data_IF_896839569897
#
_entry.id   IF_896839569897
#
_cell.length_a   1.000
_cell.length_b   1.000
_cell.length_c   1.000
_cell.angle_alpha   90.00
_cell.angle_beta   90.00
_cell.angle_gamma   90.00
#
_symmetry.space_group_name_H-M   'P 1'
#
loop_
_entity.id
_entity.type
_entity.pdbx_description
1 polymer ?
#
# COMPACT_ATOMS: atom_id res chain seq x y z
N UNK A 1 60.17 -7.93 -21.17
CA UNK A 1 59.89 -8.94 -22.61
C UNK A 1 58.66 -8.56 -22.40
N UNK A 2 57.79 -8.53 -23.46
CA UNK A 2 58.01 -8.08 -25.18
C UNK A 2 57.43 -7.52 -25.32
N UNK A 3 57.67 -6.71 -26.67
CA UNK A 3 57.30 -6.08 -27.05
C UNK A 3 56.83 -6.52 -28.55
N UNK A 4 55.98 -6.75 -29.12
CA UNK A 4 55.46 -7.03 -30.32
C UNK A 4 54.83 -5.62 -30.80
N UNK A 5 55.12 -5.07 -31.68
CA UNK A 5 54.93 -3.66 -32.51
C UNK A 5 53.82 -4.12 -33.80
N UNK A 6 52.65 -4.10 -33.86
CA UNK A 6 51.92 -4.02 -34.50
C UNK A 6 51.44 -2.44 -35.73
N UNK A 7 52.13 -2.66 -36.56
CA UNK A 7 51.98 -1.52 -37.61
C UNK A 7 50.61 -0.74 -37.62
N UNK A 8 50.73 0.23 -37.15
CA UNK A 8 49.73 0.89 -37.12
C UNK A 8 48.33 0.86 -37.81
N UNK A 9 47.08 0.19 -37.24
CA UNK A 9 45.76 -0.31 -37.69
C UNK A 9 44.88 1.35 -36.95
N UNK A 10 44.58 2.00 -37.31
CA UNK A 10 43.76 3.12 -36.63
C UNK A 10 42.66 2.52 -35.81
N UNK A 11 42.35 2.19 -34.83
CA UNK A 11 42.10 1.45 -34.11
C UNK A 11 40.49 2.16 -34.27
N UNK A 12 39.72 2.11 -35.11
CA UNK A 12 38.39 2.80 -35.21
C UNK A 12 37.72 2.60 -34.23
N UNK A 13 37.97 3.44 -33.05
CA UNK A 13 37.16 4.09 -31.90
C UNK A 13 35.67 3.60 -32.32
N UNK A 14 34.49 2.47 -32.10
CA UNK A 14 33.44 2.09 -32.73
C UNK A 14 33.12 3.35 -31.63
N UNK A 15 32.41 4.34 -32.19
CA UNK A 15 31.36 5.18 -31.25
C UNK A 15 30.03 4.30 -30.59
N UNK A 16 30.63 3.30 -29.73
CA UNK A 16 29.46 3.03 -29.05
C UNK A 16 28.11 3.15 -28.55
N UNK A 17 27.01 3.32 -29.78
CA UNK A 17 25.60 4.28 -29.47
C UNK A 17 24.67 3.64 -28.75
N UNK A 18 24.15 4.66 -27.76
CA UNK A 18 23.25 4.02 -26.86
C UNK A 18 21.86 3.03 -27.14
N UNK A 19 21.90 1.69 -27.31
CA UNK A 19 21.00 1.02 -28.02
C UNK A 19 19.90 1.13 -27.22
N UNK A 20 19.69 1.44 -26.06
CA UNK A 20 18.72 1.05 -25.26
C UNK A 20 17.48 2.71 -24.66
N UNK A 21 17.60 3.56 -25.67
CA UNK A 21 17.50 5.15 -25.05
C UNK A 21 16.33 5.07 -25.25
N UNK A 22 15.52 4.24 -25.94
CA UNK A 22 14.09 4.32 -26.06
C UNK A 22 13.16 3.51 -24.90
N UNK A 23 13.84 2.66 -24.65
CA UNK A 23 13.23 1.46 -23.80
C UNK A 23 13.61 2.18 -22.16
N UNK A 24 14.35 2.92 -21.94
CA UNK A 24 15.13 3.96 -20.85
C UNK A 24 13.91 4.74 -20.33
N UNK A 25 13.76 5.28 -21.72
CA UNK A 25 12.79 6.44 -21.58
C UNK A 25 11.20 6.04 -21.43
N UNK A 26 10.78 4.26 -21.61
CA UNK A 26 9.89 3.77 -21.43
C UNK A 26 9.66 3.78 -20.00
N UNK A 27 10.98 3.21 -19.05
CA UNK A 27 10.87 2.54 -18.30
C UNK A 27 10.83 4.16 -17.26
N UNK A 28 11.43 4.80 -17.04
CA UNK A 28 11.14 6.22 -16.46
C UNK A 28 9.80 6.92 -16.48
N UNK A 29 9.15 6.86 -17.60
CA UNK A 29 7.38 6.86 -17.74
C UNK A 29 7.04 6.12 -16.96
N UNK A 30 7.03 5.38 -17.00
CA UNK A 30 6.37 3.86 -15.79
C UNK A 30 6.61 4.19 -14.66
N UNK A 31 8.06 4.70 -14.44
CA UNK A 31 8.28 5.12 -12.76
C UNK A 31 7.24 6.24 -12.46
N UNK A 32 7.22 7.53 -13.09
CA UNK A 32 6.75 8.58 -12.71
C UNK A 32 5.40 7.99 -12.91
N UNK A 33 4.41 7.23 -13.53
CA UNK A 33 3.27 6.95 -13.34
C UNK A 33 3.15 6.04 -12.10
N UNK A 34 3.88 5.19 -11.81
CA UNK A 34 3.84 4.49 -10.57
C UNK A 34 3.66 5.19 -9.13
N UNK A 35 4.65 6.48 -8.96
CA UNK A 35 4.76 7.16 -8.27
C UNK A 35 3.54 8.09 -7.84
N UNK A 36 2.61 8.52 -9.34
CA UNK A 36 1.53 9.22 -9.37
C UNK A 36 0.62 8.46 -8.96
N UNK A 37 0.65 6.93 -9.17
CA UNK A 37 -0.47 6.37 -8.68
C UNK A 37 -0.41 6.28 -7.24
N UNK A 38 0.87 5.55 -6.77
CA UNK A 38 1.66 5.81 -5.19
C UNK A 38 0.66 7.17 -4.58
N UNK A 39 0.70 8.18 -4.72
CA UNK A 39 0.90 9.08 -4.13
C UNK A 39 -0.87 9.81 -3.87
N UNK A 40 -1.41 9.05 -5.03
CA UNK A 40 -2.76 9.34 -5.64
C UNK A 40 -3.42 8.50 -4.21
N UNK A 41 -3.30 7.50 -4.26
CA UNK A 41 -3.65 6.36 -3.47
C UNK A 41 -3.59 6.98 -1.95
N UNK A 42 -2.34 7.44 -1.60
CA UNK A 42 -2.17 8.01 -0.39
C UNK A 42 -2.32 8.96 0.04
N UNK A 43 -2.85 10.14 -0.79
CA UNK A 43 -3.42 11.29 -0.65
C UNK A 43 -5.40 10.99 -0.32
N UNK A 44 -5.75 10.46 -0.85
CA UNK A 44 -7.49 9.90 -1.44
C UNK A 44 -7.46 8.84 -0.34
N UNK A 45 -6.89 7.85 -0.36
CA UNK A 45 -7.40 6.99 0.24
C UNK A 45 -6.54 6.71 1.83
N UNK A 46 -7.46 5.97 2.75
CA UNK A 46 -7.25 5.31 3.84
C UNK A 46 -5.86 4.41 4.62
N UNK A 47 -4.87 4.90 4.62
CA UNK A 47 -3.89 3.75 4.43
C UNK A 47 -3.38 3.10 5.90
N UNK A 48 -4.53 3.70 6.65
CA UNK A 48 -4.74 2.84 8.40
C UNK A 48 -5.54 1.58 7.67
N UNK A 49 -6.22 1.57 6.78
CA UNK A 49 -7.00 0.06 6.56
C UNK A 49 -6.07 -1.24 6.14
N UNK A 50 -5.07 -0.68 6.03
CA UNK A 50 -4.25 -1.93 5.46
C UNK A 50 -3.16 -2.49 6.60
N UNK A 51 -3.04 -1.44 7.57
CA UNK A 51 -1.91 -1.43 9.00
C UNK A 51 -2.72 -2.23 10.03
N UNK A 52 -4.14 -1.52 10.04
CA UNK A 52 -5.37 -1.49 11.26
C UNK A 52 -5.99 -2.49 10.72
N UNK A 53 -6.37 -3.42 11.38
CA UNK A 53 -8.15 -4.32 11.40
C UNK A 53 -9.10 -3.38 10.84
N UNK A 54 -10.37 -3.80 10.87
CA UNK A 54 -11.36 -2.91 10.38
C UNK A 54 -12.26 -4.02 10.91
N UNK A 55 -13.57 -3.62 11.28
CA UNK A 55 -15.10 -4.27 12.18
C UNK A 55 -15.91 -4.29 10.94
N UNK A 56 -16.98 -4.79 11.18
CA UNK A 56 -18.12 -5.47 10.37
C UNK A 56 -18.89 -4.11 9.85
N UNK A 57 -18.54 -2.96 10.18
CA UNK A 57 -19.16 -1.96 10.16
C UNK A 57 -18.65 -0.88 9.25
N UNK A 58 -17.09 -1.07 9.00
CA UNK A 58 -16.23 -0.26 8.01
C UNK A 58 -14.99 0.42 9.09
N UNK A 59 -15.36 0.13 10.90
CA UNK A 59 -14.98 1.36 11.54
C UNK A 59 -13.04 0.86 11.81
N UNK A 60 -11.65 1.31 11.02
CA UNK A 60 -10.51 1.02 11.53
C UNK A 60 -10.18 1.17 12.69
N UNK A 61 -10.02 0.04 13.61
CA UNK A 61 -9.65 0.02 14.78
C UNK A 61 -8.44 1.06 15.09
N UNK A 62 -8.55 1.82 16.40
CA UNK A 62 -7.12 2.54 16.84
C UNK A 62 -7.25 3.93 15.98
N UNK A 63 -8.64 4.11 15.22
CA UNK A 63 -8.37 5.82 14.74
C UNK A 63 -10.00 6.28 15.14
N UNK A 64 -10.14 7.62 14.91
CA UNK A 64 -11.31 8.45 14.92
C UNK A 64 -12.23 8.07 13.82
N UNK A 65 -11.92 7.66 12.60
CA UNK A 65 -12.83 7.63 11.72
C UNK A 65 -14.03 8.52 10.76
N UNK A 66 -13.20 9.79 11.84
CA UNK A 66 -13.78 11.12 11.61
C UNK A 66 -14.27 11.31 9.97
N UNK A 67 -13.54 10.81 9.07
CA UNK A 67 -13.82 10.85 7.52
C UNK A 67 -14.81 10.35 7.24
N UNK A 68 -15.28 9.16 7.67
CA UNK A 68 -16.68 8.44 7.30
C UNK A 68 -17.89 8.96 7.49
N UNK A 69 -17.94 10.18 8.75
CA UNK A 69 -18.91 10.82 8.97
C UNK A 69 -19.41 11.31 7.93
N UNK A 70 -19.03 12.08 7.57
CA UNK A 70 -19.26 13.03 6.18
C UNK A 70 -20.05 12.37 5.02
N UNK A 71 -19.88 11.27 5.20
CA UNK A 71 -20.96 10.51 4.44
C UNK A 71 -21.94 10.13 5.04
N UNK A 72 -22.83 10.78 5.24
CA UNK A 72 -23.78 10.53 6.66
C UNK A 72 -25.45 10.06 5.35
N UNK A 73 -24.80 8.60 5.28
CA UNK A 73 -26.61 7.68 4.72
C UNK A 73 -26.85 7.08 5.65
N UNK A 74 -28.03 7.63 6.58
CA UNK A 74 -28.88 7.36 7.68
C UNK A 74 -28.33 5.71 7.86
N UNK A 75 -28.28 4.74 6.62
CA UNK A 75 -28.38 3.50 6.57
C UNK A 75 -27.06 3.00 7.90
N UNK A 76 -25.88 3.64 8.04
CA UNK A 76 -24.60 3.24 8.37
C UNK A 76 -24.65 3.85 9.98
N UNK A 77 -25.59 3.78 10.95
CA UNK A 77 -25.68 3.97 12.28
C UNK A 77 -24.23 3.60 12.83
N UNK A 78 -24.05 2.70 12.83
CA UNK A 78 -22.72 2.08 13.68
C UNK A 78 -21.26 2.14 12.56
N UNK A 79 -21.38 3.36 11.85
CA UNK A 79 -19.67 3.53 10.88
C UNK A 79 -19.49 5.18 11.49
N UNK A 80 -17.96 5.07 11.17
CA UNK A 80 -17.53 6.83 11.70
C UNK A 80 -17.75 7.17 13.14
N UNK A 81 -17.52 5.63 13.99
CA UNK A 81 -17.17 5.99 15.63
C UNK A 81 -15.99 6.23 15.93
N UNK A 82 -15.83 6.68 16.92
CA UNK A 82 -14.12 6.92 17.41
C UNK A 82 -14.07 5.94 18.15
N UNK A 83 -12.94 4.86 17.87
CA UNK A 83 -12.68 3.71 17.82
C UNK A 83 -10.83 4.32 18.21
N UNK A 84 -10.60 4.93 18.94
CA UNK A 84 -9.11 5.53 18.66
C UNK A 84 -8.36 4.16 19.66
N UNK A 85 -9.22 4.63 20.67
CA UNK A 85 -9.02 3.27 21.91
C UNK A 85 -8.96 1.70 21.93
N UNK A 86 -10.10 1.33 20.46
CA UNK A 86 -9.62 -0.23 20.94
C UNK A 86 -8.71 -0.28 19.48
N UNK A 87 -7.91 -0.91 20.07
CA UNK A 87 -6.92 -1.26 19.19
C UNK A 87 -7.07 -2.64 18.55
N UNK A 88 -7.56 -3.27 19.02
CA UNK A 88 -7.57 -5.02 18.37
C UNK A 88 -9.38 -4.95 17.90
N UNK A 89 -9.22 -6.05 17.06
CA UNK A 89 -10.12 -7.00 16.74
C UNK A 89 -10.38 -8.18 17.31
N UNK A 90 -12.35 -8.24 17.25
CA UNK A 90 -12.29 -9.31 18.03
C UNK A 90 -12.79 -10.55 16.91
N UNK A 91 -12.93 -11.30 16.49
CA UNK A 91 -13.84 -12.40 15.48
C UNK A 91 -14.33 -13.44 16.57
N UNK A 92 -16.25 -13.53 16.32
CA UNK A 92 -16.75 -13.92 17.45
C UNK A 92 -16.63 -15.50 16.49
N UNK A 93 -16.42 -15.61 15.19
CA UNK A 93 -16.77 -17.10 14.56
C UNK A 93 -15.13 -17.10 14.12
N UNK A 94 -14.19 -18.05 14.23
CA UNK A 94 -12.89 -18.25 14.30
C UNK A 94 -12.85 -19.40 13.29
N UNK A 95 -14.14 -20.32 12.83
CA UNK A 95 -14.32 -21.01 11.79
C UNK A 95 -14.65 -20.66 10.30
N UNK A 96 -15.19 -19.29 10.54
CA UNK A 96 -15.74 -18.78 8.93
C UNK A 96 -15.22 -17.22 9.22
N UNK A 97 -13.73 -16.82 9.10
CA UNK A 97 -13.52 -15.17 9.55
C UNK A 97 -14.18 -14.31 8.58
N UNK A 98 -14.79 -15.22 7.23
CA UNK A 98 -15.42 -14.08 6.28
C UNK A 98 -16.92 -13.51 6.40
N UNK A 99 -17.79 -14.17 7.05
CA UNK A 99 -19.13 -14.27 7.67
C UNK A 99 -19.21 -13.53 9.14
N UNK A 100 -17.94 -13.86 9.68
CA UNK A 100 -18.25 -13.57 11.13
C UNK A 100 -18.05 -12.48 11.80
N UNK A 101 -19.15 -12.03 12.74
CA UNK A 101 -19.24 -10.29 12.77
C UNK A 101 -17.98 -10.09 13.60
N UNK A 102 -17.43 -8.70 13.31
CA UNK A 102 -15.86 -8.22 13.68
C UNK A 102 -16.02 -7.25 14.72
N UNK A 103 -15.66 -7.07 15.81
CA UNK A 103 -15.80 -5.68 16.43
C UNK A 103 -14.37 -5.14 16.96
N UNK A 104 -14.33 -3.72 17.03
CA UNK A 104 -12.66 -3.06 17.73
C UNK A 104 -13.03 -3.07 19.26
N UNK A 105 -11.92 -4.00 19.90
CA UNK A 105 -12.04 -4.05 21.27
C UNK A 105 -10.89 -3.27 21.69
N UNK A 106 -11.19 -2.69 22.88
CA UNK A 106 -9.14 -2.50 23.75
C UNK A 106 -8.95 -3.55 24.08
N UNK A 107 -9.61 -4.72 24.75
CA UNK A 107 -8.79 -5.37 25.80
C UNK A 107 -9.28 -6.86 25.05
N UNK A 108 -8.40 -7.94 24.78
CA UNK A 108 -9.16 -9.17 24.31
C UNK A 108 -9.75 -9.94 25.95
N UNK A 109 -11.03 -10.81 25.52
CA UNK A 109 -11.61 -11.31 26.68
C UNK A 109 -10.70 -12.68 27.28
N UNK A 110 -10.24 -12.39 28.68
CA UNK A 110 -10.10 -13.78 29.20
C UNK A 110 -10.70 -14.87 29.15
N UNK A 111 -11.47 -15.16 28.97
CA UNK A 111 -12.69 -16.09 28.75
C UNK A 111 -13.51 -16.34 27.31
N UNK A 112 -12.99 -17.72 26.61
CA UNK A 112 -13.83 -17.82 25.27
C UNK A 112 -14.95 -18.14 25.96
N UNK A 113 -15.90 -17.19 25.15
CA UNK A 113 -16.96 -18.01 24.99
C UNK A 113 -17.24 -19.76 24.22
#
# INVERSE_FOLDING_TARGET
MGCCGESGIPSREEERRPTDVLWLVMFFLFLVLMIFVAAFALVFGNPLRLVNGYDSFGNVCGSDNADMKEHNDSLMIFSGHDVTDYKYVLFFDVRDLSVSLKVCIKQCPDVTL
#
